data_IF_610928330220
#
_entry.id   IF_610928330220
#
_cell.length_a   1.000
_cell.length_b   1.000
_cell.length_c   1.000
_cell.angle_alpha   90.00
_cell.angle_beta   90.00
_cell.angle_gamma   90.00
#
_symmetry.space_group_name_H-M   'P 1'
#
loop_
_entity.id
_entity.type
_entity.pdbx_description
1 polymer ?
#
# COMPACT_ATOMS: atom_id res chain seq x y z
N UNK A 1 24.67 -0.86 12.84
CA UNK A 1 23.42 -0.86 12.20
C UNK A 1 22.55 0.23 13.76
N UNK A 2 22.74 1.83 12.77
CA UNK A 2 22.24 2.41 14.02
C UNK A 2 20.48 2.36 14.62
N UNK A 3 20.05 2.98 15.42
CA UNK A 3 19.05 3.12 15.89
C UNK A 3 18.17 4.38 16.50
N UNK A 4 17.41 4.93 15.80
CA UNK A 4 16.25 5.75 16.21
C UNK A 4 14.72 5.47 16.59
N UNK A 5 14.44 6.13 17.34
CA UNK A 5 12.81 6.01 18.23
C UNK A 5 12.40 6.98 17.80
N UNK A 6 10.91 6.92 17.45
CA UNK A 6 9.97 8.40 17.21
C UNK A 6 8.80 7.79 18.12
N UNK A 7 7.72 8.08 18.18
CA UNK A 7 6.79 7.97 18.99
C UNK A 7 5.76 6.54 18.76
N UNK A 8 5.39 6.60 16.72
CA UNK A 8 5.01 5.10 16.34
C UNK A 8 6.15 4.15 15.45
N UNK A 9 7.25 4.60 15.82
CA UNK A 9 8.65 4.09 14.89
C UNK A 9 10.01 3.83 15.73
N UNK A 10 10.17 2.56 15.22
CA UNK A 10 11.85 2.23 15.61
C UNK A 10 12.44 2.31 13.96
N UNK A 11 13.34 3.20 13.98
CA UNK A 11 14.25 3.02 12.65
C UNK A 11 15.55 2.63 12.61
N UNK A 12 15.98 1.72 11.71
CA UNK A 12 16.98 0.62 12.02
C UNK A 12 18.18 1.47 10.42
N UNK A 13 18.79 1.26 10.42
CA UNK A 13 19.90 2.17 9.08
C UNK A 13 21.28 2.03 9.59
N UNK A 14 22.09 1.66 8.56
CA UNK A 14 23.79 2.27 8.64
C UNK A 14 24.36 3.42 8.87
N UNK A 15 25.16 3.00 9.41
CA UNK A 15 26.37 4.54 9.93
C UNK A 15 26.99 4.87 8.52
N UNK A 16 27.36 6.32 8.68
CA UNK A 16 27.74 6.94 7.19
C UNK A 16 26.52 6.85 6.03
N UNK A 17 25.24 6.12 6.14
CA UNK A 17 24.10 6.36 5.18
C UNK A 17 23.89 7.35 4.69
N UNK A 18 23.35 7.73 3.40
CA UNK A 18 21.59 8.82 2.99
C UNK A 18 21.08 8.12 4.17
N UNK A 19 20.39 7.11 4.31
CA UNK A 19 19.46 7.39 5.52
C UNK A 19 19.71 8.18 7.00
N UNK A 20 20.69 7.71 7.33
CA UNK A 20 21.49 8.60 8.61
C UNK A 20 21.13 9.93 8.41
N UNK A 21 21.95 10.63 7.22
CA UNK A 21 21.83 11.91 6.95
C UNK A 21 20.68 12.64 6.70
N UNK A 22 19.69 12.15 6.31
CA UNK A 22 18.41 12.63 6.40
C UNK A 22 17.49 11.76 7.54
N UNK A 23 17.94 11.52 8.45
CA UNK A 23 16.61 10.35 9.52
C UNK A 23 15.83 11.34 10.24
N UNK A 24 16.36 12.67 10.63
CA UNK A 24 15.16 13.66 11.27
C UNK A 24 13.97 13.81 10.35
N UNK A 25 14.14 14.10 9.05
CA UNK A 25 13.27 14.46 8.09
C UNK A 25 12.33 13.22 7.48
N UNK A 26 13.01 11.70 7.76
CA UNK A 26 12.44 10.85 7.22
C UNK A 26 11.65 9.99 8.24
N UNK A 27 11.59 10.15 10.04
CA UNK A 27 10.82 10.37 10.97
C UNK A 27 9.99 11.54 10.55
N UNK A 28 9.88 12.38 10.41
CA UNK A 28 8.73 13.59 10.35
C UNK A 28 7.87 13.02 9.22
N UNK A 29 8.14 12.41 8.18
CA UNK A 29 7.58 12.13 7.18
C UNK A 29 6.52 10.95 7.17
N UNK A 30 7.22 10.05 7.90
CA UNK A 30 6.33 8.56 8.66
C UNK A 30 5.72 9.28 9.75
N UNK A 31 6.22 10.33 10.21
CA UNK A 31 5.20 10.46 11.91
C UNK A 31 3.66 10.38 11.04
N UNK A 32 3.89 11.75 10.11
CA UNK A 32 2.81 11.98 8.94
C UNK A 32 2.22 11.51 8.50
N UNK A 33 2.57 10.39 7.56
CA UNK A 33 2.03 9.31 7.35
C UNK A 33 1.15 8.41 7.71
N UNK A 34 1.76 8.34 9.08
CA UNK A 34 0.91 7.20 10.47
C UNK A 34 -0.02 7.67 10.79
N UNK A 35 0.02 8.92 11.30
CA UNK A 35 -1.17 9.69 11.85
C UNK A 35 -2.25 10.38 10.85
N UNK A 36 -1.65 10.28 9.70
CA UNK A 36 -2.93 10.89 8.45
C UNK A 36 -3.35 9.41 8.37
N UNK A 37 -3.06 8.28 8.09
CA UNK A 37 -3.71 7.04 8.18
C UNK A 37 -4.86 6.77 9.03
N UNK A 38 -3.86 6.83 10.23
CA UNK A 38 -4.89 6.40 11.65
C UNK A 38 -5.70 7.22 11.45
N UNK A 39 -5.75 8.34 11.30
CA UNK A 39 -7.09 9.50 11.77
C UNK A 39 -7.76 9.39 10.60
N UNK A 40 -7.82 9.21 9.40
CA UNK A 40 -8.22 8.51 8.27
C UNK A 40 -9.28 7.67 8.47
N UNK A 41 -8.40 6.62 8.72
CA UNK A 41 -9.45 5.35 9.06
C UNK A 41 -9.96 5.28 9.86
N UNK A 42 -9.72 6.08 11.38
CA UNK A 42 -10.14 5.97 12.72
C UNK A 42 -10.01 4.58 13.19
N UNK A 43 -8.49 4.51 12.89
CA UNK A 43 -7.70 3.32 13.76
C UNK A 43 -6.65 3.57 14.90
N UNK A 44 -6.14 2.76 15.38
CA UNK A 44 -5.06 2.98 16.11
C UNK A 44 -4.36 1.34 16.26
N UNK A 45 -2.91 1.47 15.94
CA UNK A 45 -2.29 0.37 15.88
C UNK A 45 -1.94 0.14 17.23
N UNK A 46 -1.58 -1.06 17.82
CA UNK A 46 -0.93 -1.47 19.15
C UNK A 46 0.38 -1.76 18.45
N UNK A 47 1.67 -0.79 18.92
CA UNK A 47 2.98 -1.12 19.05
C UNK A 47 3.55 -0.19 17.95
N UNK A 48 4.50 -0.50 17.96
CA UNK A 48 5.80 0.17 17.24
C UNK A 48 6.04 0.03 15.62
N UNK A 49 5.85 0.48 14.36
CA UNK A 49 6.38 -0.25 13.10
C UNK A 49 7.94 0.18 13.06
N UNK A 50 8.58 -1.11 12.62
CA UNK A 50 10.03 -1.08 12.94
C UNK A 50 10.43 -0.86 11.68
N UNK A 51 10.64 -0.26 11.09
CA UNK A 51 11.52 0.27 9.63
C UNK A 51 13.18 0.68 9.59
N UNK A 52 13.13 -0.39 9.15
CA UNK A 52 14.90 -0.73 8.09
C UNK A 52 14.50 -0.09 6.92
N UNK A 53 15.93 0.82 6.72
CA UNK A 53 16.28 1.86 5.57
C UNK A 53 17.55 0.72 4.91
N UNK A 54 17.05 0.27 3.82
CA UNK A 54 18.23 -0.54 3.03
C UNK A 54 19.15 0.56 2.10
N UNK A 55 19.76 -0.16 1.65
CA UNK A 55 21.24 0.55 1.41
C UNK A 55 20.61 0.69 -0.53
N UNK A 56 19.59 -0.60 -0.95
CA UNK A 56 19.77 -1.18 -2.57
C UNK A 56 18.17 -2.01 -2.29
N UNK A 57 17.63 -1.84 -3.62
CA UNK A 57 17.00 -2.90 -3.98
C UNK A 57 17.40 -4.52 -4.21
N UNK A 58 18.53 -4.68 -4.22
CA UNK A 58 19.33 -6.09 -3.93
C UNK A 58 18.93 -6.65 -2.60
N UNK A 59 19.79 -5.48 -1.62
CA UNK A 59 19.67 -5.75 -0.08
C UNK A 59 18.21 -6.45 0.09
N UNK A 60 16.97 -5.42 0.17
CA UNK A 60 15.70 -5.51 0.30
C UNK A 60 15.26 -6.88 -0.28
N UNK A 61 15.53 -7.25 -1.58
CA UNK A 61 15.18 -8.77 -1.98
C UNK A 61 16.01 -9.80 -1.53
N UNK A 62 16.81 -9.76 -1.05
CA UNK A 62 17.90 -10.72 0.12
C UNK A 62 17.13 -11.13 0.98
N UNK A 63 17.01 -10.29 1.58
CA UNK A 63 15.88 -10.45 3.01
C UNK A 63 14.43 -10.67 2.69
N UNK A 64 13.63 -10.62 1.39
CA UNK A 64 12.83 -10.93 1.22
C UNK A 64 12.47 -12.03 0.93
N UNK A 65 13.99 -12.70 0.55
CA UNK A 65 14.67 -13.98 0.15
C UNK A 65 14.42 -14.79 -1.16
N UNK A 66 14.02 -14.27 -2.19
CA UNK A 66 14.00 -14.74 -3.29
C UNK A 66 15.00 -13.91 -4.47
N UNK A 67 15.56 -12.89 -3.43
CA UNK A 67 16.79 -12.42 -3.53
C UNK A 67 16.33 -11.78 -5.27
N UNK A 68 15.11 -11.50 -5.81
CA UNK A 68 15.17 -10.21 -6.90
C UNK A 68 14.48 -9.10 -6.29
N UNK A 69 15.54 -8.05 -7.11
CA UNK A 69 15.59 -6.58 -5.95
C UNK A 69 14.10 -6.10 -5.97
N UNK A 70 14.07 -5.70 -4.71
CA UNK A 70 12.64 -4.71 -4.75
C UNK A 70 12.84 -3.67 -3.65
N UNK A 71 11.82 -2.67 -4.01
CA UNK A 71 11.92 -1.27 -3.49
C UNK A 71 11.77 -0.90 -1.97
N UNK A 72 10.87 -2.08 -1.64
CA UNK A 72 10.26 -2.34 -0.42
C UNK A 72 9.04 -3.31 -0.39
N UNK A 73 9.14 -3.78 1.22
CA UNK A 73 7.66 -4.52 1.37
C UNK A 73 7.49 -4.38 3.32
N UNK A 74 6.86 -4.67 3.50
CA UNK A 74 6.05 -5.09 4.65
C UNK A 74 6.20 -6.72 4.98
N UNK A 75 6.57 -6.64 6.06
CA UNK A 75 6.37 -8.17 6.66
C UNK A 75 5.86 -8.59 8.16
N UNK A 76 5.83 -9.62 9.10
CA UNK A 76 5.58 -9.57 10.02
C UNK A 76 5.92 -8.92 10.94
N UNK A 77 5.44 -8.77 12.60
CA UNK A 77 6.05 -8.35 13.41
C UNK A 77 6.19 -6.95 13.17
N UNK A 78 5.09 -6.11 12.25
CA UNK A 78 5.03 -4.45 12.21
C UNK A 78 6.74 -4.14 11.40
N UNK A 79 7.19 -5.29 10.55
CA UNK A 79 8.40 -4.39 9.56
C UNK A 79 8.07 -4.37 8.16
N UNK A 80 8.51 -2.76 8.27
CA UNK A 80 9.36 -2.25 7.20
C UNK A 80 10.62 -2.72 6.66
N UNK A 81 10.87 -2.42 5.40
CA UNK A 81 12.14 -2.52 4.66
C UNK A 81 12.02 -2.58 3.20
N UNK A 82 12.66 -1.12 3.46
CA UNK A 82 12.63 0.15 2.23
C UNK A 82 13.83 0.58 1.70
N UNK A 83 14.16 0.81 0.41
CA UNK A 83 15.37 1.15 0.38
C UNK A 83 15.07 3.14 0.51
N UNK A 84 16.47 3.23 1.01
CA UNK A 84 16.69 4.74 1.42
C UNK A 84 17.75 4.75 0.53
N UNK A 85 18.51 5.62 -0.37
CA UNK A 85 19.46 6.12 -0.85
C UNK A 85 19.30 7.30 -1.61
N UNK A 86 20.19 7.50 -2.73
CA UNK A 86 20.45 9.25 -3.28
C UNK A 86 19.40 9.14 -4.60
N UNK A 87 19.47 7.67 -5.00
CA UNK A 87 18.07 7.73 -6.28
C UNK A 87 16.74 7.45 -5.94
N UNK A 88 16.56 6.48 -5.17
CA UNK A 88 15.50 5.66 -4.26
C UNK A 88 15.03 6.42 -2.72
N UNK A 89 13.93 6.64 -3.22
CA UNK A 89 13.57 7.17 -1.26
C UNK A 89 12.08 6.28 -1.06
N UNK A 90 12.05 4.97 -0.56
CA UNK A 90 10.91 4.23 -0.94
C UNK A 90 9.98 4.52 1.05
N UNK A 91 9.82 6.03 1.17
CA UNK A 91 9.34 5.72 2.82
C UNK A 91 8.16 6.58 2.03
N UNK A 92 6.80 6.78 2.91
CA UNK A 92 5.35 7.41 2.73
C UNK A 92 4.29 6.52 2.75
N UNK A 93 3.44 7.03 2.64
CA UNK A 93 2.22 6.03 2.74
C UNK A 93 2.09 4.33 2.36
N UNK A 94 3.05 4.22 1.37
CA UNK A 94 2.17 2.94 0.45
C UNK A 94 2.01 1.41 1.74
N UNK A 95 3.88 1.38 2.48
CA UNK A 95 3.86 0.49 3.35
C UNK A 95 3.32 0.60 4.61
N UNK A 96 3.02 1.63 5.16
CA UNK A 96 2.33 2.12 6.17
C UNK A 96 0.98 2.03 5.99
N UNK A 97 0.27 1.87 4.65
CA UNK A 97 -1.15 1.35 4.82
C UNK A 97 -1.54 0.30 4.78
N UNK A 98 -0.60 -0.52 4.57
CA UNK A 98 -0.04 -2.17 4.32
C UNK A 98 -0.28 -2.53 6.26
N UNK A 99 0.71 -2.40 6.90
CA UNK A 99 0.70 -2.37 8.33
C UNK A 99 -0.31 -1.93 8.82
N UNK A 100 -0.63 -0.80 9.13
CA UNK A 100 -2.21 -0.36 9.61
C UNK A 100 -3.24 -0.78 9.34
N UNK A 101 -3.36 -0.92 7.86
CA UNK A 101 -5.04 -1.82 7.73
C UNK A 101 -4.54 -3.94 8.09
N UNK A 102 -3.77 -3.94 8.30
CA UNK A 102 -3.22 -5.62 8.88
C UNK A 102 -3.56 -5.54 10.02
N UNK A 103 -3.13 -4.38 10.48
CA UNK A 103 -3.33 -4.99 12.14
C UNK A 103 -4.57 -4.04 12.81
N UNK A 104 -5.14 -3.44 12.30
CA UNK A 104 -6.37 -3.07 12.49
C UNK A 104 -7.86 -3.33 11.97
N UNK A 105 -8.10 -3.74 11.01
CA UNK A 105 -8.83 -3.92 9.93
C UNK A 105 -8.77 -5.70 9.43
N UNK A 106 -7.75 -5.95 9.29
CA UNK A 106 -7.66 -7.12 8.69
C UNK A 106 -6.76 -7.34 7.39
N UNK A 107 -6.31 -8.57 6.79
CA UNK A 107 -5.70 -9.25 6.10
C UNK A 107 -6.40 -9.93 4.88
N UNK A 108 -6.96 -9.11 4.00
CA UNK A 108 -8.01 -10.01 3.20
C UNK A 108 -7.41 -10.57 1.88
N UNK A 109 -7.59 -11.80 1.77
CA UNK A 109 -7.01 -12.55 0.72
C UNK A 109 -7.03 -12.08 -0.97
N UNK A 110 -7.06 -10.69 -1.00
CA UNK A 110 -7.12 -10.48 -2.27
C UNK A 110 -6.67 -9.16 -2.50
N UNK A 111 -5.09 -9.44 -3.54
CA UNK A 111 -4.11 -8.74 -3.61
C UNK A 111 -4.85 -7.29 -4.14
N UNK A 112 -5.56 -7.21 -5.33
CA UNK A 112 -5.83 -6.20 -5.42
C UNK A 112 -6.25 -5.05 -4.40
N UNK A 113 -7.17 -5.66 -3.63
CA UNK A 113 -7.55 -4.90 -2.62
C UNK A 113 -6.67 -3.78 -1.40
N UNK A 114 -5.65 -5.07 -1.46
CA UNK A 114 -4.48 -4.37 -0.68
C UNK A 114 -3.61 -3.35 -1.10
N UNK A 115 -3.21 -3.65 -1.92
CA UNK A 115 -2.67 -2.55 -3.19
C UNK A 115 -3.15 -1.40 -3.21
N UNK A 116 -4.76 -1.55 -3.26
CA UNK A 116 -5.70 -0.30 -3.82
C UNK A 116 -5.64 0.61 -2.78
N UNK A 117 -5.64 -0.17 -1.34
CA UNK A 117 -5.75 0.54 -0.13
C UNK A 117 -4.78 1.45 -0.19
N UNK A 118 -3.52 0.65 -0.28
CA UNK A 118 -2.15 1.78 -0.23
C UNK A 118 -2.06 2.64 -1.30
N UNK A 119 -2.58 2.61 -2.61
CA UNK A 119 -2.56 3.22 -3.61
C UNK A 119 -3.38 4.63 -3.48
N UNK A 120 -4.14 4.04 -2.83
CA UNK A 120 -5.21 5.29 -2.31
C UNK A 120 -4.93 6.02 -1.61
N UNK A 121 -4.18 5.94 -0.57
CA UNK A 121 -2.58 6.97 0.56
C UNK A 121 -1.97 7.49 -0.37
N UNK A 122 -1.34 6.87 -1.20
CA UNK A 122 0.25 6.94 -2.56
C UNK A 122 -0.07 7.86 -3.17
N UNK A 123 -1.68 7.88 -3.78
CA UNK A 123 -2.26 9.25 -4.52
C UNK A 123 -1.75 8.70 -6.19
N UNK A 124 -0.87 7.83 -6.43
CA UNK A 124 -0.74 7.78 -7.85
C UNK A 124 0.39 7.06 -8.29
N UNK A 125 1.05 6.74 -8.99
CA UNK A 125 2.46 6.08 -9.72
C UNK A 125 2.82 7.43 -10.90
N UNK A 126 4.38 7.37 -10.36
CA UNK A 126 5.36 8.16 -11.07
C UNK A 126 4.86 9.55 -11.27
N UNK A 127 4.17 10.15 -10.23
CA UNK A 127 3.39 11.92 -10.71
C UNK A 127 2.78 11.85 -11.14
N UNK A 128 1.51 10.64 -11.50
CA UNK A 128 0.27 10.54 -11.94
C UNK A 128 -0.43 10.17 -11.24
N UNK A 129 -1.78 10.73 -11.29
CA UNK A 129 -2.97 10.18 -10.19
C UNK A 129 -3.28 8.93 -11.23
N UNK A 130 -4.14 8.11 -9.74
CA UNK A 130 -4.60 6.69 -10.53
C UNK A 130 -5.52 6.90 -11.36
N UNK A 131 -6.76 8.06 -11.30
CA UNK A 131 -7.93 8.21 -12.23
C UNK A 131 -7.35 8.45 -14.17
N UNK A 132 -6.02 9.34 -13.68
CA UNK A 132 -5.41 9.64 -15.02
C UNK A 132 -4.54 8.79 -16.08
N UNK A 133 -4.06 7.46 -14.55
CA UNK A 133 -4.10 6.51 -15.56
C UNK A 133 -4.41 5.64 -15.92
N UNK A 134 -6.10 5.43 -15.10
CA UNK A 134 -6.95 4.80 -15.93
C UNK A 134 -7.89 5.47 -17.52
N UNK A 135 -7.91 6.65 -16.95
CA UNK A 135 -7.99 6.89 -18.58
C UNK A 135 -7.21 6.77 -19.30
N UNK A 136 -6.01 7.09 -19.43
CA UNK A 136 -5.54 6.95 -20.35
C UNK A 136 -5.39 4.97 -20.06
N UNK A 137 -5.22 3.77 -19.86
CA UNK A 137 -5.68 2.51 -20.31
C UNK A 137 -6.92 2.18 -21.41
N UNK A 138 -8.35 3.18 -20.78
CA UNK A 138 -9.50 3.13 -21.51
C UNK A 138 -9.02 4.27 -22.58
N UNK A 139 -8.49 5.16 -22.65
CA UNK A 139 -8.18 5.70 -24.23
C UNK A 139 -7.29 4.80 -24.77
N UNK A 140 -6.27 3.76 -24.51
CA UNK A 140 -6.17 2.77 -25.53
C UNK A 140 -6.06 1.66 -25.40
N UNK A 141 -7.16 0.66 -25.05
CA UNK A 141 -7.61 0.02 -25.09
C UNK A 141 -6.60 -0.81 -24.21
N UNK A 142 -5.75 -0.62 -23.31
CA UNK A 142 -5.30 -1.31 -22.39
C UNK A 142 -5.85 -1.55 -20.61
N UNK A 143 -6.89 -1.08 -20.78
CA UNK A 143 -7.64 -0.98 -19.11
C UNK A 143 -8.18 -2.84 -18.98
N UNK A 144 -7.59 -3.03 -18.02
CA UNK A 144 -8.04 -4.72 -17.25
C UNK A 144 -8.95 -4.62 -16.63
N UNK A 145 -10.26 -5.52 -16.92
CA UNK A 145 -11.39 -5.52 -16.28
C UNK A 145 -11.19 -5.83 -14.52
N UNK A 146 -12.36 -5.40 -13.56
CA UNK A 146 -12.05 -5.40 -12.40
C UNK A 146 -12.43 -7.24 -11.90
N UNK A 147 -13.09 -7.95 -12.59
CA UNK A 147 -13.35 -9.51 -12.68
C UNK A 147 -11.97 -9.84 -12.54
N UNK A 148 -11.03 -9.88 -13.61
CA UNK A 148 -9.83 -10.49 -13.66
C UNK A 148 -8.78 -9.79 -12.81
N UNK A 149 -9.13 -8.55 -11.93
CA UNK A 149 -7.99 -7.95 -11.10
C UNK A 149 -7.94 -8.46 -9.98
N UNK A 150 -9.20 -8.80 -9.23
CA UNK A 150 -9.24 -9.30 -8.00
C UNK A 150 -9.14 -11.08 -8.54
N UNK A 151 -8.82 -11.34 -9.21
CA UNK A 151 -7.99 -12.75 -8.97
C UNK A 151 -6.67 -12.80 -8.68
N UNK A 152 -6.22 -13.03 -7.52
CA UNK A 152 -4.78 -12.85 -6.81
C UNK A 152 -3.58 -13.63 -8.11
N UNK A 153 -3.83 -14.57 -9.08
CA UNK A 153 -2.97 -14.79 -9.82
C UNK A 153 -2.88 -14.19 -10.95
N UNK A 154 -4.18 -13.70 -11.93
CA UNK A 154 -3.56 -12.40 -12.80
C UNK A 154 -3.53 -11.27 -12.82
N UNK A 155 -3.48 -11.21 -11.00
CA UNK A 155 -3.12 -9.53 -10.00
C UNK A 155 -1.39 -9.80 -10.25
N UNK A 156 -1.19 -10.60 -10.03
CA UNK A 156 0.28 -10.71 -10.48
C UNK A 156 1.13 -10.90 -11.42
N UNK A 157 0.21 -11.78 -12.65
CA UNK A 157 0.86 -11.97 -14.10
C UNK A 157 1.07 -10.53 -14.80
N UNK A 158 0.00 -9.75 -14.73
CA UNK A 158 -0.19 -8.20 -14.93
C UNK A 158 0.44 -7.15 -14.10
N UNK A 159 1.31 -6.29 -15.37
CA UNK A 159 2.28 -5.31 -14.70
C UNK A 159 1.43 -4.53 -13.20
N UNK A 160 2.57 -4.44 -12.42
CA UNK A 160 2.30 -3.58 -10.97
C UNK A 160 1.38 -1.99 -11.76
N UNK A 161 2.34 -1.42 -12.60
CA UNK A 161 2.07 0.18 -12.92
C UNK A 161 0.20 -0.12 -13.37
N UNK A 162 -0.37 -1.12 -14.12
CA UNK A 162 -1.70 -1.37 -14.23
C UNK A 162 -2.07 -1.57 -13.15
N UNK A 163 -1.61 -2.72 -12.36
CA UNK A 163 -2.88 -2.98 -11.08
C UNK A 163 -2.82 -2.02 -10.22
N UNK A 164 -1.84 -1.92 -9.77
CA UNK A 164 -1.67 -0.67 -8.82
C UNK A 164 -2.82 0.53 -8.93
N UNK A 165 -2.69 0.86 -9.78
CA UNK A 165 -3.31 1.92 -10.09
C UNK A 165 -4.84 2.48 -10.78
N UNK A 166 -5.07 0.87 -11.46
CA UNK A 166 -6.31 0.97 -11.16
C UNK A 166 -6.90 -0.06 -9.85
N UNK A 167 -6.21 -0.33 -9.26
CA UNK A 167 -6.58 -0.89 -7.82
C UNK A 167 -6.84 0.62 -6.76
N UNK A 168 -5.95 1.40 -6.93
CA UNK A 168 -6.02 2.90 -6.09
C UNK A 168 -7.44 3.81 -6.76
N UNK A 169 -7.94 3.63 -8.04
CA UNK A 169 -8.93 4.52 -8.67
C UNK A 169 -10.35 3.79 -8.08
N UNK A 170 -10.26 2.26 -8.35
CA UNK A 170 -11.60 1.91 -7.46
C UNK A 170 -11.75 2.25 -6.03
N UNK A 171 -10.29 1.68 -4.85
CA UNK A 171 -10.83 2.54 -3.70
C UNK A 171 -11.07 3.66 -3.63
N UNK A 172 -10.14 4.58 -4.28
CA UNK A 172 -10.53 6.04 -3.89
C UNK A 172 -12.35 6.50 -4.48
N UNK A 173 -12.99 5.10 -5.98
CA UNK A 173 -13.89 5.29 -6.11
C UNK A 173 -14.95 5.50 -4.58
N UNK A 174 -14.51 3.87 -4.10
CA UNK A 174 -15.55 3.04 -2.96
C UNK A 174 -15.68 4.20 -1.77
N UNK A 175 -14.48 4.61 -1.24
CA UNK A 175 -14.32 5.48 -0.53
C UNK A 175 -15.21 6.98 -0.52
N UNK A 176 -14.68 7.52 -1.65
CA UNK A 176 -15.35 8.95 -1.83
C UNK A 176 -17.39 8.58 -2.72
N UNK A 177 -17.89 7.40 -2.99
CA UNK A 177 -19.10 7.33 -2.57
C UNK A 177 -19.78 6.93 -2.13
N UNK A 178 -18.92 6.04 -1.40
CA UNK A 178 -19.84 4.79 0.37
C UNK A 178 -19.37 4.93 1.64
N UNK A 179 -18.27 6.03 1.34
CA UNK A 179 -17.63 6.50 2.32
C UNK A 179 -16.86 5.32 3.59
N UNK A 180 -15.69 6.21 4.39
CA UNK A 180 -14.86 5.10 4.36
C UNK A 180 -14.82 4.15 5.50
N UNK A 181 -16.18 4.45 6.15
CA UNK A 181 -17.12 3.14 7.20
C UNK A 181 -17.21 1.84 6.19
N UNK A 182 -17.68 2.16 5.22
CA UNK A 182 -18.92 1.19 4.28
C UNK A 182 -17.26 0.09 3.77
N UNK A 183 -16.33 1.22 3.44
CA UNK A 183 -15.06 0.79 2.24
C UNK A 183 -14.34 -0.29 4.32
N UNK A 184 -14.15 0.13 5.20
CA UNK A 184 -13.42 -0.55 6.39
C UNK A 184 -14.38 -1.86 6.24
N UNK A 185 -15.70 -2.06 6.48
CA UNK A 185 -16.82 -2.72 6.69
C UNK A 185 -16.28 -4.11 5.51
N UNK A 186 -16.32 -3.28 4.50
CA UNK A 186 -16.20 -4.45 3.05
C UNK A 186 -14.26 -5.05 3.63
N UNK A 187 -13.90 -3.93 3.66
CA UNK A 187 -12.41 -4.75 3.57
C UNK A 187 -12.06 -5.79 4.89
N UNK A 188 -12.53 -5.38 5.69
CA UNK A 188 -12.55 -6.44 7.04
C UNK A 188 -13.24 -7.51 6.98
N UNK A 189 -14.16 -7.51 6.55
CA UNK A 189 -14.99 -9.20 6.05
C UNK A 189 -15.10 -9.61 4.75
N UNK A 190 -14.56 -9.51 3.91
CA UNK A 190 -14.17 -9.99 2.20
C UNK A 190 -13.72 -10.88 2.55
N UNK A 191 -13.92 -11.83 1.58
CA UNK A 191 -13.58 -13.62 1.71
C UNK A 191 -13.20 -13.91 0.19
N UNK A 192 -13.03 -14.84 -0.10
CA UNK A 192 -12.82 -15.57 -1.86
C UNK A 192 -14.15 -15.30 -2.49
N UNK A 193 -15.15 -14.97 -1.98
CA UNK A 193 -17.00 -14.55 -2.50
C UNK A 193 -16.56 -13.19 -2.76
N UNK A 194 -15.68 -12.26 -2.99
CA UNK A 194 -15.52 -11.21 -3.29
C UNK A 194 -16.92 -10.64 -4.03
N UNK A 195 -17.58 -10.89 -5.14
CA UNK A 195 -18.40 -10.27 -5.56
C UNK A 195 -20.07 -9.89 -4.75
N UNK A 196 -20.14 -11.44 -3.94
CA UNK A 196 -21.07 -11.24 -2.86
C UNK A 196 -21.12 -10.63 -2.21
N UNK A 197 -19.96 -10.60 -1.43
CA UNK A 197 -19.48 -9.38 -0.33
C UNK A 197 -19.62 -8.01 -0.75
N UNK A 198 -19.23 -7.69 -2.03
CA UNK A 198 -19.27 -6.61 -2.59
C UNK A 198 -21.16 -6.10 -2.72
N UNK A 199 -21.52 -6.90 -3.09
CA UNK A 199 -22.84 -6.32 -3.60
C UNK A 199 -23.64 -6.20 -1.90
N UNK A 200 -23.49 -7.32 -1.28
CA UNK A 200 -24.18 -7.30 -0.20
C UNK A 200 -24.07 -6.34 0.78
N UNK A 201 -21.84 -5.37 1.10
CA UNK A 201 -22.06 -4.43 1.23
C UNK A 201 -22.31 -2.94 0.50
N UNK A 202 -22.14 -2.62 -0.80
CA UNK A 202 -22.37 -1.97 -1.13
C UNK A 202 -23.74 -1.49 -1.98
N UNK A 203 -24.36 -2.41 -1.70
CA UNK A 203 -25.64 -2.62 -2.47
C UNK A 203 -25.86 -2.66 -3.96
N UNK A 204 -24.51 -2.77 -4.98
CA UNK A 204 -24.36 -2.68 -6.16
C UNK A 204 -23.73 -3.46 -6.79
N UNK A 205 -23.69 -3.95 -7.95
CA UNK A 205 -22.97 -5.15 -8.75
C UNK A 205 -21.72 -4.57 -9.37
N UNK A 206 -20.56 -5.48 -9.09
CA UNK A 206 -19.22 -4.64 -9.54
C UNK A 206 -19.27 -5.23 -10.99
N UNK A 207 -20.02 -5.81 -11.62
CA UNK A 207 -20.39 -5.00 -12.99
C UNK A 207 -20.88 -4.00 -13.77
N UNK A 208 -21.28 -2.58 -12.33
CA UNK A 208 -21.76 -1.54 -12.71
C UNK A 208 -20.18 -0.30 -12.79
N UNK A 209 -19.24 -1.19 -12.56
CA UNK A 209 -17.89 -0.51 -12.71
C UNK A 209 -16.94 -0.95 -13.99
N UNK A 210 -17.44 -1.60 -15.10
CA UNK A 210 -16.87 -2.18 -16.01
C UNK A 210 -17.02 -1.39 -17.33
#
# INVERSE_FOLDING_TARGET
>A
METRESVNYVFRYNKDSIAEKYIDKIIETQEFCYEFICKYLDVKMNGKIHCYLCESPEQVGKIYGDNEPCNAFESKDNKIYAVYNEDIKCIGFHEDAHIISYNTLGIPNIAFLREGLAMFFDKGYLGIDNYSWVSYFLSKNRYIRLNELIVNEKFHKTSHFITYTIAGAFVEYLICIFGVNKFKEFYSNVDNNFEECFKKTFKVSLKNFE
#
